data_IF_224164488068
#
_entry.id   IF_224164488068
#
_cell.length_a   1.000
_cell.length_b   1.000
_cell.length_c   1.000
_cell.angle_alpha   90.00
_cell.angle_beta   90.00
_cell.angle_gamma   90.00
#
_symmetry.space_group_name_H-M   'P 1'
#
loop_
_entity.id
_entity.type
_entity.pdbx_description
1 polymer ?
#
# COMPACT_ATOMS: atom_id res chain seq x y z
N UNK A 1 18.28 -1.38 10.34
CA UNK A 1 17.17 -0.40 10.57
C UNK A 1 15.61 -1.31 10.68
N UNK A 2 15.44 -1.54 9.51
CA UNK A 2 14.16 -2.53 8.93
C UNK A 2 13.90 -3.98 10.17
N UNK A 3 14.81 -4.37 10.18
CA UNK A 3 15.31 -5.41 11.54
C UNK A 3 14.78 -5.18 12.90
N UNK A 4 15.39 -4.03 12.89
CA UNK A 4 15.13 -3.25 14.64
C UNK A 4 13.83 -3.10 14.84
N UNK A 5 13.29 -2.54 13.51
CA UNK A 5 11.70 -2.00 13.94
C UNK A 5 10.26 -2.89 13.62
N UNK A 6 10.90 -4.05 12.54
CA UNK A 6 9.63 -4.77 12.05
C UNK A 6 10.00 -6.07 13.01
N UNK A 7 10.98 -6.49 13.12
CA UNK A 7 11.31 -7.92 13.72
C UNK A 7 12.43 -8.42 13.29
N UNK A 8 13.26 -9.36 13.47
CA UNK A 8 14.35 -10.38 12.89
C UNK A 8 13.91 -11.27 11.59
N UNK A 9 13.30 -11.12 10.58
CA UNK A 9 13.04 -12.09 9.82
C UNK A 9 13.88 -12.89 8.80
N UNK A 10 13.52 -13.93 7.84
CA UNK A 10 14.97 -14.26 7.03
C UNK A 10 15.18 -13.07 5.82
N UNK A 11 16.43 -12.65 6.02
CA UNK A 11 17.26 -11.60 4.99
C UNK A 11 17.32 -12.25 3.35
N UNK A 12 16.80 -11.90 2.68
CA UNK A 12 17.54 -12.64 1.13
C UNK A 12 18.66 -11.49 1.04
N UNK A 13 19.26 -11.66 0.16
CA UNK A 13 20.60 -10.89 -0.83
C UNK A 13 20.13 -11.44 -2.36
N UNK A 14 19.90 -10.68 -3.23
CA UNK A 14 20.23 -10.97 -4.46
C UNK A 14 21.41 -10.18 -5.32
N UNK A 15 21.19 -8.88 -4.86
CA UNK A 15 21.74 -7.89 -5.53
C UNK A 15 22.81 -6.82 -4.54
N UNK A 16 23.81 -7.13 -3.98
CA UNK A 16 24.45 -6.08 -2.52
C UNK A 16 24.27 -4.73 -3.07
N UNK A 17 23.79 -3.20 -2.04
CA UNK A 17 23.41 -3.94 -1.14
C UNK A 17 21.96 -4.25 -0.81
N UNK A 18 21.51 -3.78 -1.61
CA UNK A 18 19.64 -4.82 -2.01
C UNK A 18 19.15 -5.94 -1.08
N UNK A 19 18.21 -6.21 -0.48
CA UNK A 19 17.94 -6.94 0.50
C UNK A 19 16.49 -7.20 0.70
N UNK A 20 15.70 -8.30 0.31
CA UNK A 20 14.72 -8.41 0.96
C UNK A 20 14.04 -8.75 2.46
N UNK A 21 13.36 -8.67 3.38
CA UNK A 21 12.89 -9.07 4.62
C UNK A 21 11.77 -9.39 4.60
N UNK A 22 11.29 -10.64 5.06
CA UNK A 22 10.24 -11.49 5.08
C UNK A 22 9.63 -11.53 6.47
N UNK A 23 8.36 -11.11 6.00
CA UNK A 23 7.28 -10.61 7.63
C UNK A 23 5.82 -11.24 7.43
N UNK A 24 5.41 -11.68 8.91
CA UNK A 24 3.67 -11.77 8.52
C UNK A 24 2.67 -10.60 8.55
N UNK A 25 1.91 -10.26 7.64
CA UNK A 25 1.26 -9.57 8.27
C UNK A 25 -0.01 -9.95 9.07
N UNK A 26 -0.39 -9.25 10.42
CA UNK A 26 -1.49 -9.34 11.00
C UNK A 26 -2.89 -8.91 10.63
N UNK A 27 -2.34 -7.64 9.79
CA UNK A 27 -3.70 -7.05 9.68
C UNK A 27 -4.43 -7.55 8.63
N UNK A 28 -5.62 -7.84 8.28
CA UNK A 28 -6.71 -8.26 6.89
C UNK A 28 -6.51 -7.15 6.05
N UNK A 29 -6.41 -6.14 6.28
CA UNK A 29 -6.17 -4.85 5.12
C UNK A 29 -4.55 -5.35 4.22
N UNK A 30 -4.61 -6.08 3.13
CA UNK A 30 -3.71 -6.60 2.18
C UNK A 30 -3.47 -5.91 1.64
N UNK A 31 -1.92 -5.16 1.59
CA UNK A 31 -1.61 -3.98 1.04
C UNK A 31 -0.74 -5.06 -0.65
N UNK A 32 -1.18 -4.30 -1.91
CA UNK A 32 -0.56 -4.94 -2.82
C UNK A 32 0.83 -4.36 -3.01
N UNK A 33 1.25 -3.37 -3.39
CA UNK A 33 2.60 -3.03 -2.98
C UNK A 33 2.37 -1.35 -2.58
N UNK A 34 3.54 -1.13 -1.60
CA UNK A 34 3.52 0.41 -1.47
C UNK A 34 5.16 0.54 -1.88
N UNK A 35 5.58 2.05 -2.07
CA UNK A 35 7.01 2.08 -2.21
C UNK A 35 7.04 3.36 -1.70
N UNK A 36 8.36 4.01 -1.56
CA UNK A 36 8.61 5.36 -1.17
C UNK A 36 8.91 5.82 -2.48
N UNK A 37 9.01 7.22 -2.97
CA UNK A 37 9.66 7.68 -3.73
C UNK A 37 11.12 7.51 -3.87
N UNK A 38 11.61 7.55 -4.83
CA UNK A 38 12.90 7.17 -5.75
C UNK A 38 14.01 8.67 -5.09
N UNK A 39 15.22 8.15 -4.66
CA UNK A 39 16.21 8.42 -4.43
C UNK A 39 17.25 9.09 -4.57
N UNK A 40 17.95 9.27 -5.32
CA UNK A 40 19.40 9.64 -5.85
C UNK A 40 20.33 9.60 -4.75
N UNK A 41 21.15 8.66 -4.26
CA UNK A 41 21.80 8.73 -2.94
C UNK A 41 23.64 7.84 -3.62
N UNK A 42 24.32 8.83 -3.47
CA UNK A 42 25.60 8.22 -4.19
C UNK A 42 25.53 8.10 -5.55
N UNK A 43 24.81 8.41 -6.22
CA UNK A 43 24.57 8.44 -7.34
C UNK A 43 23.74 6.77 -8.27
N UNK A 44 23.37 6.96 -7.05
CA UNK A 44 22.78 5.26 -6.86
C UNK A 44 21.00 5.80 -7.19
N UNK A 45 20.16 5.09 -7.63
CA UNK A 45 18.79 4.83 -7.21
C UNK A 45 18.25 4.33 -5.94
N UNK A 46 17.62 4.41 -4.75
CA UNK A 46 17.46 3.82 -4.06
C UNK A 46 16.32 3.86 -3.94
N UNK A 47 15.32 3.14 -3.29
CA UNK A 47 13.52 2.96 -3.18
C UNK A 47 13.79 2.05 -1.58
N UNK A 48 12.60 1.75 -1.06
CA UNK A 48 12.17 0.67 -0.21
C UNK A 48 10.20 0.33 -0.81
N UNK A 49 10.43 -0.77 -1.09
CA UNK A 49 9.21 -1.26 -1.21
C UNK A 49 8.57 -2.41 -0.32
N UNK A 50 7.42 -3.16 -0.14
CA UNK A 50 6.93 -3.38 0.77
C UNK A 50 6.06 -4.32 -0.45
N UNK A 51 5.74 -5.38 -0.62
CA UNK A 51 5.49 -6.54 -1.48
C UNK A 51 4.25 -7.40 -0.13
N UNK A 52 3.21 -6.44 -0.95
CA UNK A 52 1.89 -7.79 -0.55
C UNK A 52 1.03 -8.76 -0.80
N UNK A 53 -0.15 -8.43 -1.17
CA UNK A 53 -0.67 -9.33 -1.85
C UNK A 53 -1.12 -9.23 -3.38
N UNK A 54 -1.21 -10.23 -3.97
CA UNK A 54 -0.66 -10.10 -5.55
C UNK A 54 0.88 -9.98 -6.12
N UNK A 55 1.40 -9.49 -4.88
CA UNK A 55 2.98 -9.45 -5.52
C UNK A 55 3.88 -10.71 -5.46
N UNK A 56 4.71 -11.06 -6.13
CA UNK A 56 5.51 -12.11 -5.96
C UNK A 56 6.92 -11.51 -5.69
N UNK A 57 7.64 -12.13 -5.10
CA UNK A 57 9.21 -12.18 -4.51
C UNK A 57 10.13 -13.64 -4.97
N UNK A 58 11.03 -13.10 -5.22
CA UNK A 58 11.70 -14.90 -5.93
C UNK A 58 12.87 -14.90 -4.60
N UNK A 59 12.11 -16.21 -4.23
CA UNK A 59 12.80 -16.25 -2.27
C UNK A 59 14.08 -17.38 -2.93
N UNK A 60 14.79 -18.06 -4.13
CA UNK A 60 15.60 -19.08 -3.90
C UNK A 60 15.53 -18.86 -5.46
N UNK A 61 17.07 -19.42 -5.82
CA UNK A 61 17.16 -19.66 -7.31
C UNK A 61 18.99 -18.48 -7.94
N UNK A 62 18.61 -18.16 -9.13
CA UNK A 62 19.89 -17.63 -9.79
C UNK A 62 19.31 -15.92 -9.92
N UNK A 63 20.37 -15.11 -9.62
CA UNK A 63 19.51 -13.74 -9.93
C UNK A 63 19.73 -13.27 -10.99
N UNK A 64 18.21 -13.00 -12.17
CA UNK A 64 18.94 -12.41 -13.44
C UNK A 64 20.05 -11.50 -13.38
N UNK A 65 20.05 -10.40 -13.07
CA UNK A 65 20.67 -9.37 -13.69
C UNK A 65 22.71 -9.92 -13.12
N UNK A 66 23.11 -10.78 -12.10
CA UNK A 66 24.15 -10.82 -11.37
C UNK A 66 24.22 -12.18 -11.84
N UNK A 67 23.83 -12.94 -12.07
CA UNK A 67 23.61 -14.61 -12.23
C UNK A 67 24.60 -15.46 -10.85
N UNK A 68 24.05 -14.80 -10.06
CA UNK A 68 24.48 -15.15 -9.09
C UNK A 68 23.06 -15.73 -8.09
N UNK A 69 23.56 -16.98 -7.43
CA UNK A 69 22.65 -17.56 -6.19
C UNK A 69 22.36 -16.56 -5.41
N UNK A 70 21.12 -16.44 -4.83
CA UNK A 70 20.16 -15.44 -4.03
C UNK A 70 21.02 -16.47 -2.12
N UNK A 71 21.44 -15.23 -0.80
CA UNK A 71 22.01 -15.68 -0.42
C UNK A 71 21.19 -15.02 0.58
N UNK A 72 20.94 -15.98 1.85
CA UNK A 72 20.68 -15.52 3.59
C UNK A 72 21.78 -15.66 4.03
N UNK A 73 22.10 -14.09 4.67
CA UNK A 73 23.03 -13.92 5.96
C UNK A 73 23.04 -14.82 7.13
N UNK A 74 21.70 -15.23 7.67
CA UNK A 74 20.89 -15.79 8.99
C UNK A 74 20.31 -17.24 7.99
N UNK A 75 19.07 -17.39 8.83
CA UNK A 75 18.23 -18.64 8.41
C UNK A 75 17.21 -18.07 6.97
N UNK A 76 17.07 -19.27 6.16
CA UNK A 76 16.49 -19.32 4.55
C UNK A 76 15.23 -19.28 5.45
N UNK A 77 14.35 -18.70 4.38
CA UNK A 77 13.17 -18.73 4.36
C UNK A 77 12.01 -19.98 4.54
N UNK A 78 13.17 -20.93 3.78
CA UNK A 78 12.42 -22.40 3.57
C UNK A 78 12.32 -22.82 5.07
N UNK A 79 13.15 -22.60 5.87
CA UNK A 79 13.42 -23.10 7.06
C UNK A 79 12.18 -22.19 8.20
N UNK A 80 11.31 -21.48 7.56
CA UNK A 80 10.30 -20.57 8.71
C UNK A 80 9.00 -21.60 8.26
N UNK A 81 7.96 -21.72 8.72
CA UNK A 81 7.27 -21.73 8.61
C UNK A 81 6.09 -20.08 8.83
N UNK A 82 5.38 -19.93 8.07
CA UNK A 82 4.44 -18.73 8.37
C UNK A 82 4.06 -18.27 9.61
N UNK A 83 3.85 -18.93 10.54
CA UNK A 83 3.47 -18.74 11.96
C UNK A 83 4.87 -18.64 13.09
N UNK A 84 5.95 -18.45 12.42
CA UNK A 84 7.61 -18.27 12.95
C UNK A 84 7.92 -17.02 12.24
N UNK A 85 7.29 -16.28 11.18
CA UNK A 85 7.78 -14.83 10.93
C UNK A 85 6.92 -13.56 11.42
N UNK A 86 8.16 -13.08 11.76
CA UNK A 86 8.25 -11.69 12.98
C UNK A 86 6.67 -11.04 12.44
N UNK A 87 5.76 -11.01 13.18
CA UNK A 87 4.16 -10.50 13.11
C UNK A 87 4.84 -8.45 12.70
N UNK A 88 4.00 -8.53 11.80
CA UNK A 88 4.02 -6.71 11.97
C UNK A 88 2.68 -6.22 11.82
N UNK A 89 1.89 -5.45 12.11
CA UNK A 89 0.53 -4.65 11.77
C UNK A 89 0.85 -3.82 10.34
N UNK A 90 -0.27 -3.45 10.07
CA UNK A 90 -0.39 -2.72 8.78
C UNK A 90 0.34 -1.33 9.20
N UNK A 91 -0.01 -0.73 10.57
CA UNK A 91 0.22 0.71 10.78
C UNK A 91 1.56 0.35 11.10
N UNK A 92 2.05 -0.73 11.69
CA UNK A 92 3.94 -0.74 12.00
C UNK A 92 4.46 -0.55 10.33
N UNK A 93 3.97 -1.45 9.10
CA UNK A 93 4.59 -1.12 8.25
C UNK A 93 4.01 0.28 7.54
N UNK A 94 3.13 0.91 8.39
CA UNK A 94 2.67 2.58 7.37
C UNK A 94 3.83 3.24 8.02
N UNK A 95 4.44 3.35 9.36
CA UNK A 95 4.85 4.12 9.91
C UNK A 95 7.03 4.04 9.27
N UNK A 96 6.73 2.86 9.41
CA UNK A 96 8.10 2.18 8.92
C UNK A 96 8.28 2.55 7.21
N UNK A 97 7.50 2.61 6.46
CA UNK A 97 7.98 3.22 4.67
C UNK A 97 7.84 5.20 5.19
N UNK A 98 7.22 5.44 5.67
CA UNK A 98 7.39 6.74 6.09
C UNK A 98 8.69 7.61 6.76
N UNK A 99 8.99 6.58 7.45
CA UNK A 99 10.32 7.00 8.25
C UNK A 99 11.22 6.41 7.31
N UNK A 100 11.47 5.26 6.01
CA UNK A 100 12.37 5.38 5.36
C UNK A 100 12.37 6.38 4.03
N UNK A 101 11.46 7.06 3.69
CA UNK A 101 10.72 7.81 2.87
C UNK A 101 11.58 9.30 3.31
N UNK A 102 11.54 9.72 4.68
CA UNK A 102 12.06 11.09 5.18
C UNK A 102 13.60 10.41 5.12
N UNK A 103 14.12 9.54 5.72
CA UNK A 103 15.82 9.20 5.56
C UNK A 103 15.92 9.31 4.29
N UNK A 104 15.51 8.61 3.46
CA UNK A 104 15.75 8.71 1.86
C UNK A 104 15.90 10.05 1.43
N UNK A 105 14.73 10.96 1.56
CA UNK A 105 14.46 12.55 1.55
C UNK A 105 15.73 12.96 2.03
N UNK A 106 16.20 12.58 2.94
CA UNK A 106 17.51 14.00 3.97
C UNK A 106 18.59 13.44 3.13
N UNK A 107 19.19 12.57 2.64
CA UNK A 107 19.85 11.86 2.16
C UNK A 107 20.40 12.02 0.61
N UNK A 108 19.64 12.19 -0.37
CA UNK A 108 19.37 12.49 -1.47
C UNK A 108 18.15 12.90 -2.21
N UNK A 109 18.79 13.26 -3.79
CA UNK A 109 17.81 14.15 -4.21
C UNK A 109 16.44 13.11 -5.07
N UNK A 110 15.59 13.90 -5.03
CA UNK A 110 14.29 13.13 -5.70
C UNK A 110 14.50 13.07 -6.86
N UNK A 111 14.66 11.85 -7.65
CA UNK A 111 14.43 11.19 -8.98
C UNK A 111 13.42 11.68 -9.44
N UNK A 112 13.23 12.97 -10.16
CA UNK A 112 11.90 13.41 -10.82
C UNK A 112 11.34 12.08 -11.71
N UNK A 113 9.89 11.72 -11.16
CA UNK A 113 8.94 10.75 -12.14
C UNK A 113 9.52 10.57 -13.46
N UNK A 114 10.69 9.88 -14.26
CA UNK A 114 10.60 9.30 -15.76
C UNK A 114 9.40 9.53 -16.40
N UNK A 115 8.76 10.28 -16.54
CA UNK A 115 7.67 10.19 -18.10
C UNK A 115 7.40 9.21 -18.07
N UNK A 116 6.84 7.94 -17.93
CA UNK A 116 6.93 6.71 -19.03
C UNK A 116 5.22 7.18 -18.97
N UNK A 117 5.14 7.41 -20.49
CA UNK A 117 3.60 7.31 -21.23
C UNK A 117 2.30 7.39 -20.60
N UNK A 118 2.14 8.64 -20.57
CA UNK A 118 0.11 8.58 -21.50
C UNK A 118 -0.41 7.79 -20.54
N UNK A 119 -1.35 8.25 -19.52
CA UNK A 119 -2.69 8.24 -19.27
C UNK A 119 -3.25 9.50 -18.94
N UNK A 120 -3.83 10.42 -18.92
CA UNK A 120 -5.00 11.40 -18.87
C UNK A 120 -4.44 12.07 -17.50
N UNK A 121 -3.08 12.77 -17.39
CA UNK A 121 -3.99 14.18 -16.40
C UNK A 121 -3.60 14.25 -15.66
N UNK A 122 -3.17 13.05 -14.50
CA UNK A 122 -2.91 13.05 -13.28
C UNK A 122 -1.34 13.18 -12.72
N UNK A 123 -1.23 14.12 -11.68
CA UNK A 123 0.30 13.93 -11.22
C UNK A 123 -0.01 12.58 -10.43
N UNK A 124 1.22 11.80 -10.86
CA UNK A 124 1.27 10.38 -10.48
C UNK A 124 2.48 10.60 -8.63
N UNK A 125 1.39 10.43 -8.03
CA UNK A 125 1.36 10.62 -5.95
C UNK A 125 2.81 9.48 -5.82
N UNK A 126 3.17 10.54 -4.46
CA UNK A 126 4.67 9.39 -4.03
C UNK A 126 3.47 8.08 -3.37
N UNK A 127 4.02 7.22 -3.24
CA UNK A 127 4.33 6.03 -1.58
C UNK A 127 3.56 6.68 -0.81
N UNK A 128 4.21 7.97 -0.42
CA UNK A 128 3.39 8.52 0.97
C UNK A 128 2.03 9.36 0.75
N UNK A 129 1.44 9.38 -0.37
CA UNK A 129 0.28 10.07 -0.72
C UNK A 129 -0.49 8.76 -1.14
N UNK A 130 -0.19 7.48 -1.10
CA UNK A 130 -1.08 6.94 -1.16
C UNK A 130 -1.31 6.11 0.26
N UNK A 131 -0.42 6.58 1.37
CA UNK A 131 -0.93 6.32 2.41
C UNK A 131 -1.91 7.67 3.02
N UNK A 132 -1.35 8.45 2.48
CA UNK A 132 -2.33 9.69 2.92
C UNK A 132 -3.66 9.27 2.70
N UNK A 133 -3.76 8.50 2.01
CA UNK A 133 -5.43 8.17 1.24
C UNK A 133 -5.93 6.77 2.01
N UNK A 134 -5.17 6.02 2.78
CA UNK A 134 -5.62 5.18 3.53
C UNK A 134 -5.91 5.73 4.74
N UNK A 135 -6.69 5.29 5.62
CA UNK A 135 -7.35 5.26 6.74
C UNK A 135 -8.21 3.77 7.57
N UNK A 136 -7.78 3.76 9.28
CA UNK A 136 -7.82 3.02 9.40
C UNK A 136 -9.52 2.35 9.59
N UNK A 137 -9.52 1.47 9.47
CA UNK A 137 -11.18 1.11 9.06
C UNK A 137 -12.24 2.04 10.31
N UNK A 138 -11.89 2.03 11.81
CA UNK A 138 -12.57 2.61 12.89
C UNK A 138 -12.39 4.00 12.53
N UNK A 139 -11.77 4.39 11.80
CA UNK A 139 -11.75 6.40 11.03
C UNK A 139 -13.07 6.22 10.17
N UNK A 140 -12.73 5.52 9.25
CA UNK A 140 -13.87 5.08 8.38
C UNK A 140 -15.02 5.06 8.61
N UNK A 141 -15.38 4.17 9.62
CA UNK A 141 -16.22 3.96 9.90
C UNK A 141 -17.32 4.88 10.93
N UNK A 142 -16.41 5.87 11.76
CA UNK A 142 -16.79 6.99 12.22
C UNK A 142 -16.72 7.97 11.22
N UNK A 143 -16.35 8.21 10.32
CA UNK A 143 -16.69 9.19 8.98
C UNK A 143 -18.07 9.01 8.56
N UNK A 144 -18.03 7.62 8.07
CA UNK A 144 -19.28 6.94 7.26
C UNK A 144 -20.99 7.34 8.36
N UNK A 145 -20.52 6.98 9.44
CA UNK A 145 -21.45 7.45 10.18
C UNK A 145 -21.95 8.75 10.57
N UNK A 146 -21.37 9.49 9.84
CA UNK A 146 -21.51 11.15 9.77
C UNK A 146 -22.58 11.74 8.36
N UNK A 147 -22.18 10.47 7.93
CA UNK A 147 -22.75 10.70 6.81
C UNK A 147 -24.92 10.62 6.77
N UNK A 148 -25.29 11.22 6.81
CA UNK A 148 -26.41 11.28 6.86
C UNK A 148 -27.34 11.02 5.12
N UNK A 149 -27.29 11.79 4.53
CA UNK A 149 -28.18 11.77 3.14
C UNK A 149 -26.68 11.91 1.75
N UNK A 150 -27.14 11.42 0.78
CA UNK A 150 -26.73 11.42 -0.46
C UNK A 150 -27.28 11.99 -1.04
N UNK A 151 -27.15 12.86 -1.71
CA UNK A 151 -28.38 13.75 -2.55
C UNK A 151 -28.42 13.75 -4.19
N UNK A 152 -27.01 13.24 -4.64
CA UNK A 152 -26.55 13.57 -5.85
C UNK A 152 -26.01 11.87 -6.32
N UNK A 153 -25.81 12.40 -8.16
CA UNK A 153 -25.26 10.82 -8.40
C UNK A 153 -23.72 11.19 -8.34
N UNK A 154 -23.79 12.31 -7.96
CA UNK A 154 -22.00 12.27 -7.98
C UNK A 154 -21.44 12.19 -6.42
N UNK A 155 -22.28 12.80 -5.50
CA UNK A 155 -21.97 12.60 -4.57
C UNK A 155 -22.21 10.61 -4.02
N UNK A 156 -22.98 9.77 -4.39
CA UNK A 156 -23.44 8.85 -4.43
C UNK A 156 -22.13 8.05 -5.29
N UNK A 157 -21.63 8.21 -6.05
CA UNK A 157 -20.20 7.63 -6.87
C UNK A 157 -18.82 8.58 -5.58
N UNK A 158 -18.64 9.41 -5.32
CA UNK A 158 -17.86 10.06 -4.50
C UNK A 158 -17.69 8.95 -3.52
N UNK A 159 -18.65 9.00 -2.55
CA UNK A 159 -18.80 7.96 -1.69
C UNK A 159 -18.36 6.55 -1.44
N UNK A 160 -19.05 6.14 -2.44
CA UNK A 160 -18.08 4.64 -3.04
C UNK A 160 -16.23 4.68 -3.33
N UNK A 161 -16.40 5.53 -4.13
CA UNK A 161 -14.97 5.61 -4.57
C UNK A 161 -14.08 6.48 -3.63
N UNK A 162 -14.17 7.15 -2.65
CA UNK A 162 -13.69 7.58 -1.04
C UNK A 162 -13.26 6.25 -0.51
N UNK A 163 -14.67 5.93 0.14
CA UNK A 163 -14.27 4.62 1.12
C UNK A 163 -13.63 2.94 0.26
N UNK A 164 -13.86 3.33 -1.18
CA UNK A 164 -12.81 2.15 -1.09
C UNK A 164 -11.27 2.42 -1.17
N UNK A 165 -11.25 3.92 -1.81
CA UNK A 165 -9.76 4.04 -1.66
C UNK A 165 -8.96 4.27 -0.28
N UNK A 166 -9.90 4.85 0.96
CA UNK A 166 -9.81 4.73 2.33
C UNK A 166 -9.06 3.59 2.46
N UNK A 167 -10.02 2.58 2.19
CA UNK A 167 -10.05 1.31 3.11
C UNK A 167 -9.40 0.05 2.28
N UNK A 168 -8.62 0.74 1.02
CA UNK A 168 -7.55 -0.31 0.05
C UNK A 168 -8.70 -1.79 -0.36
N UNK A 169 -9.86 -1.25 -0.60
CA UNK A 169 -10.59 -2.32 -1.57
C UNK A 169 -11.02 -3.32 -0.89
N UNK A 170 -10.67 -2.91 0.86
CA UNK A 170 -11.24 -4.36 1.75
C UNK A 170 -12.90 -5.05 1.48
N UNK A 171 -13.13 -5.56 2.14
CA UNK A 171 -14.54 -6.44 2.06
C UNK A 171 -15.04 -5.57 3.24
N UNK A 172 -14.55 -5.29 4.25
CA UNK A 172 -15.21 -4.11 5.37
C UNK A 172 -15.56 -2.65 4.75
N UNK A 173 -14.52 -2.15 4.20
CA UNK A 173 -14.74 -1.45 3.28
C UNK A 173 -16.23 -1.11 2.35
N UNK A 174 -16.01 -2.39 1.66
CA UNK A 174 -17.15 -2.75 0.92
C UNK A 174 -18.09 -2.70 0.95
N UNK A 175 -18.63 -3.32 2.62
CA UNK A 175 -20.14 -3.34 3.46
C UNK A 175 -20.20 -1.89 3.87
N UNK A 176 -19.19 -1.28 3.45
CA UNK A 176 -19.52 0.55 4.34
C UNK A 176 -19.79 1.59 3.01
N UNK A 177 -19.61 0.88 1.62
CA UNK A 177 -19.98 1.55 0.70
C UNK A 177 -21.22 1.16 0.75
N UNK A 178 -21.58 -0.25 0.32
CA UNK A 178 -22.93 -0.25 0.09
C UNK A 178 -23.89 -0.10 1.80
N UNK A 179 -23.25 0.45 2.99
CA UNK A 179 -24.42 1.23 3.58
C UNK A 179 -24.43 2.97 3.73
N UNK A 180 -23.47 3.08 3.30
CA UNK A 180 -23.29 4.84 2.11
C UNK A 180 -24.60 5.01 1.40
N UNK A 181 -23.92 4.32 0.50
CA UNK A 181 -24.53 4.17 -1.11
C UNK A 181 -26.03 3.96 -0.76
N UNK A 182 -26.59 3.22 0.73
CA UNK A 182 -28.22 2.91 0.45
C UNK A 182 -28.83 3.76 1.30
N UNK A 183 -28.36 4.87 1.71
CA UNK A 183 -29.26 6.43 1.88
C UNK A 183 -29.53 6.79 0.54
N UNK A 184 -28.95 6.66 -0.60
CA UNK A 184 -29.68 6.97 -2.11
C UNK A 184 -30.43 6.34 -2.35
N UNK A 185 -31.47 7.12 -3.03
CA UNK A 185 -32.48 6.87 -4.02
C UNK A 185 -31.85 5.97 -5.43
N UNK A 186 -31.12 5.79 -5.16
CA UNK A 186 -30.48 5.54 -6.63
C UNK A 186 -29.32 4.29 -6.10
N UNK A 187 -29.35 3.62 -4.93
CA UNK A 187 -28.58 2.73 -4.79
C UNK A 187 -29.09 1.55 -5.79
N UNK A 188 -27.85 0.68 -6.10
CA UNK A 188 -27.89 -0.46 -7.20
C UNK A 188 -27.04 -0.91 -6.53
N UNK A 189 -27.02 -2.40 -6.53
CA UNK A 189 -26.42 -3.30 -5.69
C UNK A 189 -24.80 -3.27 -6.94
N UNK A 190 -25.09 -3.83 -7.98
CA UNK A 190 -24.19 -4.04 -9.35
C UNK A 190 -23.51 -2.69 -9.58
N UNK A 191 -24.38 -1.77 -9.45
CA UNK A 191 -23.15 -0.48 -9.61
C UNK A 191 -22.53 -0.25 -8.87
N UNK A 192 -23.06 -0.42 -7.07
CA UNK A 192 -22.02 0.02 -6.07
C UNK A 192 -20.67 -0.75 -6.44
N UNK A 193 -21.16 -2.50 -6.38
CA UNK A 193 -19.81 -3.07 -6.49
C UNK A 193 -18.65 -2.75 -7.42
N UNK A 194 -19.24 -3.03 -8.77
CA UNK A 194 -18.70 -2.16 -9.92
C UNK A 194 -17.87 -0.95 -9.57
N UNK A 195 -18.38 0.00 -8.97
CA UNK A 195 -17.81 1.15 -8.67
C UNK A 195 -16.91 1.24 -7.88
N UNK A 196 -16.56 0.20 -6.77
CA UNK A 196 -16.04 0.17 -5.45
C UNK A 196 -14.94 -0.92 -6.38
N UNK A 197 -14.71 -1.75 -7.68
CA UNK A 197 -13.96 -2.76 -7.92
C UNK A 197 -13.02 -1.36 -9.19
N UNK A 198 -13.47 -0.44 -9.14
CA UNK A 198 -12.83 0.56 -10.29
C UNK A 198 -12.37 1.47 -9.27
N UNK A 199 -12.25 1.57 -8.13
CA UNK A 199 -11.83 2.73 -7.57
C UNK A 199 -10.08 2.64 -7.76
N UNK A 200 -9.51 3.71 -7.67
CA UNK A 200 -8.26 3.88 -8.23
C UNK A 200 -7.78 4.83 -6.25
N UNK A 201 -6.83 4.24 -5.67
CA UNK A 201 -6.34 4.65 -4.10
C UNK A 201 -5.70 5.61 -4.92
N UNK A 202 -4.94 5.87 -5.70
CA UNK A 202 -3.91 7.10 -6.06
C UNK A 202 -4.65 8.10 -6.41
N UNK A 203 -6.10 8.60 -6.51
CA UNK A 203 -6.98 9.23 -6.77
C UNK A 203 -7.48 9.96 -5.45
N UNK A 204 -8.00 8.84 -4.83
CA UNK A 204 -9.42 9.09 -3.80
C UNK A 204 -9.04 8.33 -2.84
N UNK A 205 -9.32 8.68 -1.88
CA UNK A 205 -9.03 8.20 -0.41
C UNK A 205 -9.72 8.92 0.73
N UNK A 206 -8.90 8.79 2.20
CA UNK A 206 -8.91 8.80 3.61
C UNK A 206 -9.25 10.89 2.78
N UNK A 207 -8.29 11.66 2.73
CA UNK A 207 -8.62 13.15 2.46
C UNK A 207 -9.97 13.33 1.98
N UNK A 208 -10.36 13.07 1.02
CA UNK A 208 -11.63 13.13 0.56
C UNK A 208 -12.86 12.93 1.55
N UNK A 209 -12.54 11.56 2.30
CA UNK A 209 -13.66 11.24 3.25
C UNK A 209 -13.68 11.87 4.54
N UNK A 210 -12.97 12.69 5.02
CA UNK A 210 -12.53 13.29 6.33
C UNK A 210 -12.77 14.91 6.08
N UNK A 211 -13.28 15.50 4.62
CA UNK A 211 -13.41 16.84 4.03
C UNK A 211 -14.88 17.15 4.82
#
# INVERSE_FOLDING_TARGET
KAKTELGDGPERIGQPPKSAIFLRCSDSQLFRKIKTAKYKINGKKNQVEILGEGQMAVASGTHPDTCKKYTYPNDKLIDYRPEELPEVSGNELRQFIQECDRYLASHGELVSASNSAASAGGKRRSGLDLFEQLADIEEVKAAAANVTEVDDYDDFIGAILEVSGATNGSDEGRKLAHQMASLSDKYEIAETEAKYDSANPDFVGAPSLFK
#
